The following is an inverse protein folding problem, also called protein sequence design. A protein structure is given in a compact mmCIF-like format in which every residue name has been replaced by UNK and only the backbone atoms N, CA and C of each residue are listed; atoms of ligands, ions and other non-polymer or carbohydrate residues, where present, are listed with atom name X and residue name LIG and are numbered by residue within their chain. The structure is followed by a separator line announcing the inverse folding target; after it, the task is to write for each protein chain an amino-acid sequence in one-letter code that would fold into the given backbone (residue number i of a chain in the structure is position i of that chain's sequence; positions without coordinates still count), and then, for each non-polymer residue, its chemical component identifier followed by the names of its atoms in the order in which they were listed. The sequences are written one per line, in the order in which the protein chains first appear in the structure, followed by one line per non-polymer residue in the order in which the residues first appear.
data_IF_853981336533
#
_entry.id   IF_853981336533
#
_cell.length_a   1.000
_cell.length_b   1.000
_cell.length_c   1.000
_cell.angle_alpha   90.00
_cell.angle_beta   90.00
_cell.angle_gamma   90.00
#
_symmetry.space_group_name_H-M   'P 1'
#
loop_
_entity.id
_entity.type
_entity.pdbx_description
1 polymer ?
#
# COMPACT_ATOMS: atom_id res chain seq x y z
N UNK A 1 -12.87 -7.45 -0.99
CA UNK A 1 -11.70 -7.72 -1.50
C UNK A 1 -11.11 -6.67 -2.04
N UNK A 2 -9.48 -6.17 -2.39
CA UNK A 2 -9.12 -5.47 -2.43
C UNK A 2 -9.05 -5.05 -4.42
N UNK A 3 -9.07 -4.17 -4.30
CA UNK A 3 -9.04 -3.67 -5.95
C UNK A 3 -7.52 -3.80 -6.54
N UNK A 4 -7.58 -5.06 -7.50
CA UNK A 4 -6.21 -5.24 -8.29
C UNK A 4 -5.48 -3.84 -9.00
N UNK A 5 -6.13 -2.80 -8.96
CA UNK A 5 -5.46 -1.54 -9.73
C UNK A 5 -4.67 -0.81 -8.52
N UNK A 6 -5.66 -0.58 -7.05
CA UNK A 6 -4.81 -0.29 -5.98
C UNK A 6 -3.49 -1.23 -5.29
N UNK A 7 -3.74 -2.89 -5.46
CA UNK A 7 -2.66 -3.59 -5.32
C UNK A 7 -1.43 -3.41 -6.04
N UNK A 8 -1.67 -3.36 -7.62
CA UNK A 8 -0.55 -2.68 -8.51
C UNK A 8 -0.11 -1.69 -8.08
N UNK A 9 -0.87 -0.59 -8.13
CA UNK A 9 -0.25 0.85 -7.87
C UNK A 9 0.86 0.84 -6.48
N UNK A 10 0.58 0.20 -5.41
CA UNK A 10 1.12 0.44 -4.27
C UNK A 10 2.74 -0.88 -4.17
N UNK A 11 2.28 -1.37 -5.13
CA UNK A 11 3.63 -2.81 -5.58
C UNK A 11 4.28 -1.74 -6.27
N UNK A 12 4.10 -0.66 -6.82
CA UNK A 12 4.87 0.03 -8.52
C UNK A 12 5.09 0.86 -7.21
N UNK A 13 4.67 1.67 -6.33
CA UNK A 13 5.51 2.41 -5.55
C UNK A 13 6.38 1.84 -4.62
N UNK A 14 6.04 0.30 -4.31
CA UNK A 14 7.11 -0.33 -3.25
C UNK A 14 8.30 -0.48 -4.29
N UNK A 15 8.58 -0.66 -5.16
CA UNK A 15 9.38 -0.52 -6.48
C UNK A 15 10.10 0.27 -6.91
N UNK A 16 9.20 1.26 -7.15
CA UNK A 16 9.87 2.80 -7.55
C UNK A 16 10.51 3.15 -6.35
N UNK A 17 10.09 3.45 -5.27
CA UNK A 17 10.67 4.51 -4.43
C UNK A 17 11.18 3.86 -2.99
N UNK A 18 11.13 2.84 -3.19
CA UNK A 18 12.28 1.57 -1.89
C UNK A 18 13.01 0.89 -2.45
N UNK A 19 12.85 0.35 -3.57
CA UNK A 19 13.35 -1.12 -4.16
C UNK A 19 13.06 -2.21 -4.09
N UNK A 20 12.23 -2.35 -3.42
CA UNK A 20 11.25 -4.19 -3.32
C UNK A 20 10.80 -4.35 -4.66
N UNK A 21 11.64 -5.86 -4.82
CA UNK A 21 11.25 -6.48 -5.88
C UNK A 21 9.44 -6.46 -6.26
N UNK A 22 9.13 -5.94 -7.17
CA UNK A 22 7.71 -6.20 -7.43
C UNK A 22 6.98 -7.29 -7.53
N UNK A 23 7.77 -8.52 -8.68
CA UNK A 23 7.81 -9.57 -9.22
C UNK A 23 7.88 -10.45 -8.05
N UNK A 24 8.59 -10.18 -7.11
CA UNK A 24 8.82 -11.10 -5.73
C UNK A 24 7.29 -10.73 -4.92
N UNK A 25 6.73 -9.59 -4.48
CA UNK A 25 5.78 -9.21 -3.51
C UNK A 25 4.82 -9.84 -4.33
N UNK A 26 5.13 -9.65 -5.49
CA UNK A 26 3.54 -10.61 -6.37
C UNK A 26 3.23 -11.79 -6.02
N UNK A 27 4.32 -12.53 -6.29
CA UNK A 27 4.60 -14.36 -5.91
C UNK A 27 3.91 -14.24 -4.65
N UNK A 28 4.41 -13.54 -3.41
CA UNK A 28 4.30 -13.67 -2.35
C UNK A 28 2.64 -13.75 -1.85
N UNK A 29 2.38 -12.37 -2.59
CA UNK A 29 1.03 -12.04 -2.64
C UNK A 29 0.42 -12.80 -3.09
N UNK A 30 0.21 -13.56 -3.96
CA UNK A 30 -0.48 -14.59 -4.59
C UNK A 30 -0.33 -16.13 -4.15
N UNK A 31 0.38 -16.33 -3.25
CA UNK A 31 0.80 -17.21 -2.30
C UNK A 31 0.21 -17.52 -1.09
N UNK A 32 0.55 -15.96 -0.36
CA UNK A 32 0.08 -16.02 1.08
C UNK A 32 -1.38 -15.16 1.24
N UNK A 33 -2.17 -14.60 0.31
CA UNK A 33 -3.06 -13.61 0.28
C UNK A 33 -2.92 -12.40 1.08
N UNK A 34 -1.79 -12.20 1.46
CA UNK A 34 -0.91 -10.98 2.18
C UNK A 34 0.27 -11.01 2.46
N UNK A 35 0.75 -9.72 2.85
CA UNK A 35 2.28 -9.95 2.92
C UNK A 35 2.97 -8.68 3.79
N UNK A 36 3.68 -8.80 4.63
CA UNK A 36 4.48 -8.31 5.45
C UNK A 36 5.13 -7.24 4.45
N UNK A 37 5.46 -5.81 5.38
CA UNK A 37 5.84 -4.73 4.28
C UNK A 37 6.34 -3.98 5.51
N UNK A 38 7.67 -3.06 5.45
CA UNK A 38 7.95 -2.01 6.54
C UNK A 38 7.17 -1.12 6.95
N UNK A 39 6.38 -0.55 8.19
CA UNK A 39 5.74 -0.13 8.26
C UNK A 39 6.57 1.26 7.81
N UNK A 40 7.38 1.65 7.86
CA UNK A 40 7.64 2.63 7.20
C UNK A 40 7.41 3.43 5.74
N UNK A 41 7.73 2.18 4.94
CA UNK A 41 7.09 2.19 3.74
C UNK A 41 5.82 3.04 2.96
N UNK A 42 4.49 2.40 4.13
CA UNK A 42 3.42 2.98 4.16
C UNK A 42 3.27 4.40 4.66
N UNK A 43 4.41 5.06 5.30
CA UNK A 43 4.19 6.08 5.70
C UNK A 43 4.58 7.50 5.16
N UNK A 44 6.14 6.91 4.11
CA UNK A 44 6.93 7.26 3.17
C UNK A 44 6.11 7.61 1.61
N UNK A 45 4.43 6.41 1.76
CA UNK A 45 4.11 6.39 0.22
C UNK A 45 2.99 7.72 0.29
N UNK A 46 2.89 7.67 1.54
CA UNK A 46 1.06 9.16 2.21
C UNK A 46 1.66 10.20 1.29
N UNK A 47 2.13 10.78 1.43
CA UNK A 47 2.57 12.20 0.63
C UNK A 47 2.32 11.82 -1.33
N UNK A 48 3.21 10.93 -1.60
CA UNK A 48 2.52 10.62 -3.15
C UNK A 48 1.28 10.32 -3.34
N UNK A 49 0.51 9.52 -2.83
CA UNK A 49 -0.82 8.81 -2.80
C UNK A 49 -1.54 10.32 -2.56
N UNK A 50 -1.06 11.24 -1.44
CA UNK A 50 -2.19 12.35 -1.47
C UNK A 50 -1.96 13.21 -2.67
N UNK A 51 -0.70 13.36 -3.13
CA UNK A 51 -0.22 14.34 -4.62
C UNK A 51 -1.30 13.62 -5.74
N UNK A 52 -1.01 12.35 -5.86
CA UNK A 52 -1.86 11.64 -7.18
C UNK A 52 -3.06 11.80 -7.31
N UNK A 53 -3.74 11.27 -5.95
CA UNK A 53 -5.56 11.45 -5.58
C UNK A 53 -6.32 12.91 -5.70
N UNK A 54 -5.31 13.69 -5.23
CA UNK A 54 -5.55 14.92 -4.34
C UNK A 54 -6.84 14.48 -2.96
N UNK A 55 -6.23 13.38 -2.20
CA UNK A 55 -6.71 12.92 -0.80
C UNK A 55 -5.69 13.44 0.23
N UNK A 56 -6.38 13.29 1.52
CA UNK A 56 -6.02 13.74 2.44
C UNK A 56 -5.57 12.26 3.65
N UNK A 57 -4.84 11.62 3.48
CA UNK A 57 -4.62 10.65 4.79
C UNK A 57 -4.29 11.25 6.17
N UNK A 58 -4.86 11.24 7.49
CA UNK A 58 -4.76 11.68 8.54
C UNK A 58 -3.47 10.18 9.29
N UNK A 59 -2.03 11.01 9.26
CA UNK A 59 -1.47 10.15 9.94
C UNK A 59 -1.68 8.94 10.95
N UNK A 60 -2.93 8.75 11.51
CA UNK A 60 -3.51 8.31 12.73
C UNK A 60 -4.37 7.08 12.03
N UNK A 61 -4.89 7.54 10.93
CA UNK A 61 -5.44 5.99 10.06
C UNK A 61 -4.69 4.86 9.79
N UNK A 62 -3.28 5.22 9.65
CA UNK A 62 -2.34 4.52 8.97
C UNK A 62 -1.59 4.21 10.40
N UNK A 63 -1.82 4.01 11.71
CA UNK A 63 -0.87 3.90 12.70
C UNK A 63 -1.18 2.15 12.74
N UNK A 64 -2.78 1.84 12.67
CA UNK A 64 -3.06 0.62 12.85
C UNK A 64 -3.50 -0.44 12.03
N UNK A 65 -3.37 0.10 10.93
CA UNK A 65 -3.27 -0.53 9.08
C UNK A 65 -2.10 -0.87 8.91
N UNK A 66 -1.15 -0.27 8.51
CA UNK A 66 0.46 -0.21 8.61
C UNK A 66 1.30 -1.18 9.14
N UNK A 67 0.61 -1.57 10.02
CA UNK A 67 1.22 -2.50 11.39
C UNK A 67 1.08 -3.92 10.96
N UNK A 68 0.22 -4.07 10.54
CA UNK A 68 -0.77 -5.72 10.38
C UNK A 68 -0.77 -6.32 8.50
N UNK A 69 -0.76 -5.47 7.83
CA UNK A 69 -1.36 -6.32 6.65
C UNK A 69 -1.39 -5.14 5.59
N UNK A 70 -0.46 -5.51 4.27
CA UNK A 70 -0.29 -4.74 3.10
C UNK A 70 -1.62 -4.76 2.63
N UNK A 71 -2.80 -5.37 2.69
CA UNK A 71 -4.01 -5.39 1.63
C UNK A 71 -4.76 -4.60 2.82
N UNK A 72 -4.77 -4.48 3.93
CA UNK A 72 -5.49 -3.21 4.75
C UNK A 72 -4.98 -1.89 4.43
N UNK A 73 -3.69 -1.89 4.24
CA UNK A 73 -3.25 -0.20 3.64
C UNK A 73 -4.12 -0.01 2.35
N UNK A 74 -4.13 -1.43 1.26
CA UNK A 74 -4.83 -0.80 0.02
C UNK A 74 -5.81 -0.67 0.11
N UNK A 75 -6.95 -1.31 1.16
CA UNK A 75 -8.25 -1.24 1.57
C UNK A 75 -8.16 0.39 2.09
N UNK A 76 -7.97 0.93 2.70
CA UNK A 76 -7.67 2.23 3.12
C UNK A 76 -7.72 3.16 2.44
N UNK A 77 -6.70 2.86 1.33
CA UNK A 77 -6.51 3.76 -0.25
C UNK A 77 -7.74 3.33 -0.90
N UNK A 78 -7.82 2.23 -0.77
CA UNK A 78 -8.91 2.38 -1.97
C UNK A 78 -10.38 2.94 -1.57
N UNK A 79 -10.48 2.52 0.34
CA UNK A 79 -11.84 3.24 0.57
C UNK A 79 -11.71 5.19 0.62
N UNK A 80 -10.52 5.77 0.41
CA UNK A 80 -10.14 7.01 0.45
C UNK A 80 -10.76 7.82 -0.87
N UNK A 81 -10.29 7.01 -1.89
CA UNK A 81 -10.74 7.41 -3.30
C UNK A 81 -11.89 7.03 -3.97
N UNK A 82 -12.61 6.61 -3.46
CA UNK A 82 -13.98 6.05 -3.79
C UNK A 82 -14.74 7.17 -3.16
#
# INVERSE_FOLDING_TARGET
MVNEIITQKVLSLLDEYFGEDIDALLMELEEYDDIEIDSIYFVEMIPILEEEYSITIKPQMIHDIAKRSFNAFCLLIQDLIT
#
